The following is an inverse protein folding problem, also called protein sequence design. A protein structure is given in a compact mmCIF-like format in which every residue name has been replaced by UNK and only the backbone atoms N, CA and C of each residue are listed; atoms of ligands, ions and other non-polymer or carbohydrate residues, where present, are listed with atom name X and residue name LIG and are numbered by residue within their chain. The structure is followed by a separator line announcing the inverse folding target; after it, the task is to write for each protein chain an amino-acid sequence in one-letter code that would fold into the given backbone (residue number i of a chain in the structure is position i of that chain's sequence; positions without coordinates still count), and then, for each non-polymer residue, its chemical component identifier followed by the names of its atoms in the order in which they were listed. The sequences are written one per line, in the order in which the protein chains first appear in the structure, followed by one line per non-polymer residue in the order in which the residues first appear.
data_IF_339904964969
#
_entry.id   IF_339904964969
#
_cell.length_a   1.000
_cell.length_b   1.000
_cell.length_c   1.000
_cell.angle_alpha   90.00
_cell.angle_beta   90.00
_cell.angle_gamma   90.00
#
_symmetry.space_group_name_H-M   'P 1'
#
loop_
_entity.id
_entity.type
_entity.pdbx_description
1 polymer ?
#
# COMPACT_ATOMS: atom_id res chain seq x y z
N UNK A 1 -15.59 -4.34 21.13
CA UNK A 1 -16.17 -3.53 20.77
C UNK A 1 -15.92 -2.50 20.29
N UNK A 2 -14.92 -1.88 20.52
CA UNK A 2 -13.82 -0.36 19.88
C UNK A 2 -13.20 -1.36 18.36
N UNK A 3 -12.55 -2.51 18.55
CA UNK A 3 -12.24 -2.63 16.93
C UNK A 3 -13.14 -2.61 15.76
N UNK A 4 -14.58 -3.53 15.98
CA UNK A 4 -15.41 -3.48 15.17
C UNK A 4 -15.86 -1.87 14.93
N UNK A 5 -15.73 -0.87 15.63
CA UNK A 5 -16.11 0.30 15.46
C UNK A 5 -15.29 1.02 14.68
N UNK A 6 -14.03 0.85 15.26
CA UNK A 6 -12.01 1.12 14.15
C UNK A 6 -12.89 0.79 12.61
N UNK A 7 -12.58 -0.76 12.67
CA UNK A 7 -12.79 -1.53 11.21
C UNK A 7 -14.00 -0.53 10.43
N UNK A 8 -15.21 -0.53 10.59
CA UNK A 8 -16.35 0.07 9.60
C UNK A 8 -15.16 1.69 9.51
N UNK A 9 -14.71 2.46 10.10
CA UNK A 9 -14.56 3.97 9.47
C UNK A 9 -13.30 4.08 8.99
N UNK A 10 -12.55 2.33 8.62
CA UNK A 10 -11.29 2.95 7.82
C UNK A 10 -11.37 3.62 6.79
N UNK A 11 -12.03 2.86 5.96
CA UNK A 11 -12.09 3.72 4.68
C UNK A 11 -12.98 5.68 4.60
N UNK A 12 -13.41 5.86 5.62
CA UNK A 12 -13.43 6.86 5.34
C UNK A 12 -13.34 8.22 5.69
N UNK A 13 -11.48 7.58 6.84
CA UNK A 13 -10.91 8.99 6.72
C UNK A 13 -10.15 9.47 6.03
N UNK A 14 -9.97 10.99 6.44
CA UNK A 14 -9.63 11.88 5.64
C UNK A 14 -8.24 11.21 5.16
N UNK A 15 -7.66 10.75 5.55
CA UNK A 15 -6.27 9.81 5.31
C UNK A 15 -6.36 8.56 4.43
N UNK A 16 -7.60 8.51 3.84
CA UNK A 16 -6.93 7.87 2.43
C UNK A 16 -7.63 8.40 1.14
N UNK A 17 -8.23 9.10 1.42
CA UNK A 17 -8.72 10.69 0.50
C UNK A 17 -6.88 11.13 0.02
N UNK A 18 -6.21 11.32 1.14
CA UNK A 18 -4.81 11.89 1.02
C UNK A 18 -3.87 10.98 0.49
N UNK A 19 -4.17 9.98 0.60
CA UNK A 19 -3.25 8.47 -0.06
C UNK A 19 -3.47 8.63 -1.74
N UNK A 20 -4.72 8.37 -1.57
CA UNK A 20 -5.26 8.30 -3.10
C UNK A 20 -4.90 9.94 -4.34
N UNK A 21 -4.63 11.03 -3.37
CA UNK A 21 -4.83 12.26 -4.11
C UNK A 21 -3.00 12.06 -4.30
N UNK A 22 -1.88 11.55 -3.36
CA UNK A 22 -0.79 11.39 -3.37
C UNK A 22 -0.80 10.84 -4.68
N UNK A 23 -0.86 9.68 -4.74
CA UNK A 23 -1.06 8.27 -5.91
C UNK A 23 -1.31 8.97 -6.80
N UNK A 24 -2.19 9.73 -7.36
CA UNK A 24 -3.11 10.25 -8.90
C UNK A 24 -1.68 11.47 -8.72
N UNK A 25 -1.39 12.20 -8.05
CA UNK A 25 -0.29 13.43 -8.57
C UNK A 25 0.58 12.65 -8.43
N UNK A 26 1.19 11.57 -8.36
CA UNK A 26 2.37 10.96 -8.60
C UNK A 26 2.17 10.33 -10.08
N UNK A 27 1.33 9.78 -10.05
CA UNK A 27 1.09 9.53 -11.56
C UNK A 27 1.04 10.00 -12.64
N UNK A 28 -0.01 11.25 -12.26
CA UNK A 28 0.73 12.88 -13.45
C UNK A 28 1.95 13.19 -13.55
N UNK A 29 2.89 13.18 -12.62
CA UNK A 29 3.94 13.31 -12.59
C UNK A 29 4.97 12.59 -13.31
N UNK A 30 5.10 11.22 -13.18
CA UNK A 30 5.33 10.37 -13.91
C UNK A 30 5.33 10.60 -15.20
N UNK A 31 3.64 10.12 -15.95
CA UNK A 31 2.99 10.23 -17.08
C UNK A 31 3.68 11.77 -17.86
N UNK A 32 4.18 13.15 -17.24
CA UNK A 32 4.87 13.97 -17.45
C UNK A 32 6.12 14.20 -17.88
N UNK A 33 6.78 13.32 -16.87
CA UNK A 33 8.40 12.88 -17.24
C UNK A 33 8.42 12.34 -18.36
N UNK A 34 7.71 11.04 -18.50
CA UNK A 34 7.65 10.45 -19.65
C UNK A 34 7.39 11.03 -21.05
N UNK A 35 6.42 11.89 -21.11
CA UNK A 35 6.05 12.89 -22.40
C UNK A 35 7.66 13.18 -22.41
N UNK A 36 8.43 13.96 -21.46
CA UNK A 36 9.22 15.19 -21.86
C UNK A 36 10.49 14.00 -21.82
N UNK A 37 10.26 12.91 -22.33
CA UNK A 37 11.23 11.85 -22.42
C UNK A 37 12.64 11.93 -21.50
N UNK A 38 12.20 12.15 -20.10
CA UNK A 38 13.28 12.01 -19.20
C UNK A 38 13.01 10.92 -18.35
N UNK A 39 12.31 10.32 -18.49
CA UNK A 39 12.13 8.96 -17.89
C UNK A 39 11.92 7.74 -19.09
N UNK A 40 12.27 6.30 -18.95
CA UNK A 40 11.68 5.45 -19.65
C UNK A 40 10.55 4.64 -19.39
N UNK A 41 9.56 4.26 -20.27
CA UNK A 41 8.42 3.63 -20.09
C UNK A 41 8.08 2.54 -19.10
N UNK A 42 9.46 1.82 -18.54
CA UNK A 42 9.95 1.22 -17.72
C UNK A 42 9.44 1.60 -16.19
N UNK A 43 9.58 2.92 -15.88
CA UNK A 43 9.10 3.74 -14.60
C UNK A 43 7.71 3.54 -14.54
N UNK A 44 6.78 3.85 -15.25
CA UNK A 44 5.53 3.60 -15.33
C UNK A 44 4.87 2.61 -15.46
N UNK A 45 5.15 1.41 -15.94
CA UNK A 45 5.13 -0.14 -15.26
C UNK A 45 5.65 -0.70 -14.17
N UNK A 46 6.85 0.02 -13.80
CA UNK A 46 7.21 -0.28 -12.20
C UNK A 46 6.34 0.80 -11.25
N UNK A 47 5.61 1.66 -11.48
CA UNK A 47 4.90 2.67 -10.98
C UNK A 47 3.53 1.89 -10.77
N UNK A 48 3.10 1.26 -11.79
CA UNK A 48 1.60 0.42 -11.70
C UNK A 48 2.05 -0.90 -10.89
N UNK A 49 3.26 -1.18 -10.86
CA UNK A 49 3.17 -2.56 -10.23
C UNK A 49 3.32 -2.29 -8.96
N UNK A 50 4.44 -1.69 -8.64
CA UNK A 50 4.02 -0.91 -7.17
C UNK A 50 2.81 -0.49 -6.38
N UNK A 51 1.97 0.19 -7.26
CA UNK A 51 0.61 0.74 -6.79
C UNK A 51 -0.20 -0.57 -6.84
N UNK A 52 -0.25 -1.14 -7.53
CA UNK A 52 -1.34 -2.34 -7.31
C UNK A 52 -0.69 -3.61 -6.23
N UNK A 53 0.37 -3.86 -5.79
CA UNK A 53 0.43 -4.46 -5.18
C UNK A 53 0.52 -3.99 -3.47
N UNK A 54 0.56 -2.20 -3.48
CA UNK A 54 0.14 -1.61 -2.22
C UNK A 54 -1.12 -1.87 -2.00
N UNK A 55 -2.26 -2.03 -2.98
CA UNK A 55 -3.59 -2.23 -3.31
C UNK A 55 -3.81 -3.54 -2.97
N UNK A 56 -3.24 -4.51 -2.98
CA UNK A 56 -3.16 -5.81 -2.55
C UNK A 56 -2.97 -6.38 -0.92
N UNK A 57 -1.81 -5.46 -0.75
CA UNK A 57 -1.74 -5.13 0.74
C UNK A 57 -2.53 -4.82 1.77
N UNK A 58 -3.25 -3.57 1.00
CA UNK A 58 -4.12 -2.97 1.76
C UNK A 58 -5.85 -4.16 2.09
N UNK A 59 -5.73 -4.45 1.03
CA UNK A 59 -7.32 -5.52 1.24
C UNK A 59 -6.79 -6.93 1.31
N UNK A 60 -5.46 -7.39 1.89
CA UNK A 60 -4.99 -8.46 2.67
C UNK A 60 -5.07 -7.89 4.04
N UNK A 61 -4.50 -6.71 4.33
CA UNK A 61 -4.51 -6.32 5.61
C UNK A 61 -6.21 -6.08 6.29
N UNK A 62 -7.12 -5.56 5.39
CA UNK A 62 -8.39 -5.54 5.77
C UNK A 62 -9.16 -7.00 6.20
N UNK A 63 -8.99 -8.03 5.27
CA UNK A 63 -9.18 -9.30 5.29
C UNK A 63 -8.61 -9.92 6.26
N UNK A 64 -7.70 -9.82 7.16
CA UNK A 64 -6.75 -10.50 8.29
C UNK A 64 -7.58 -9.63 9.49
N UNK A 65 -7.66 -8.60 9.23
CA UNK A 65 -9.20 -7.57 10.58
C UNK A 65 -10.03 -8.29 11.19
N UNK A 66 -10.87 -8.68 9.40
CA UNK A 66 -12.20 -9.06 9.72
C UNK A 66 -12.47 -10.69 10.08
N UNK A 67 -11.68 -11.17 9.61
CA UNK A 67 -11.29 -12.94 10.20
C UNK A 67 -10.80 -12.88 11.58
N UNK A 68 -9.89 -12.14 11.66
CA UNK A 68 -9.54 -12.40 13.43
C UNK A 68 -10.67 -11.52 14.18
N UNK A 69 -11.40 -10.70 14.13
CA UNK A 69 -12.70 -10.53 14.69
C UNK A 69 -13.82 -11.38 14.77
N UNK A 70 -13.91 -12.61 13.37
CA UNK A 70 -14.73 -13.04 13.21
C UNK A 70 -14.14 -14.72 14.09
N UNK A 71 -12.84 -14.78 13.94
CA UNK A 71 -12.45 -16.49 14.11
C UNK A 71 -11.53 -16.80 15.37
N UNK A 72 -11.03 -15.29 15.45
CA UNK A 72 -10.09 -15.21 16.98
C UNK A 72 -8.87 -15.97 16.69
N UNK A 73 -8.52 -16.26 15.75
CA UNK A 73 -7.26 -17.32 15.14
C UNK A 73 -6.48 -16.36 15.15
N UNK A 74 -5.29 -16.34 15.99
CA UNK A 74 -3.93 -15.64 15.87
C UNK A 74 -3.09 -16.52 14.70
N UNK A 75 -3.04 -17.38 14.31
CA UNK A 75 -2.30 -18.23 13.43
C UNK A 75 -2.97 -17.91 12.13
N UNK A 76 -3.89 -17.59 11.79
CA UNK A 76 -4.50 -17.03 10.45
C UNK A 76 -4.09 -15.22 10.50
N UNK A 77 -4.41 -15.26 11.51
CA UNK A 77 -3.77 -13.50 11.59
C UNK A 77 -2.21 -12.76 10.87
N UNK A 78 -1.48 -13.98 11.54
CA UNK A 78 0.30 -14.02 11.29
C UNK A 78 0.26 -14.60 9.91
N UNK A 79 -0.51 -15.42 9.56
CA UNK A 79 -0.58 -15.79 7.82
C UNK A 79 -0.68 -14.57 7.12
N UNK A 80 -1.90 -13.61 7.09
CA UNK A 80 -2.10 -12.87 6.20
C UNK A 80 -1.00 -11.62 6.51
N UNK A 81 -0.18 -11.88 7.58
CA UNK A 81 0.81 -10.73 7.94
C UNK A 81 2.16 -10.76 7.21
N UNK A 82 2.50 -12.43 6.62
CA UNK A 82 3.63 -12.71 5.92
C UNK A 82 3.03 -12.47 4.60
N UNK A 83 1.77 -12.89 4.79
CA UNK A 83 1.56 -12.76 2.86
C UNK A 83 1.26 -11.34 2.58
N UNK A 84 0.94 -10.19 3.18
CA UNK A 84 1.24 -8.75 3.10
C UNK A 84 2.89 -8.65 2.74
N UNK A 85 3.71 -9.16 3.32
CA UNK A 85 5.13 -8.59 3.31
C UNK A 85 5.07 -9.22 1.89
N UNK A 86 5.05 -10.42 1.47
CA UNK A 86 5.14 -11.25 0.43
C UNK A 86 4.65 -10.01 -0.85
N UNK A 87 3.29 -9.41 -0.88
CA UNK A 87 2.71 -8.82 -1.61
C UNK A 87 3.67 -7.53 -1.97
N UNK A 88 4.24 -6.65 -0.80
CA UNK A 88 5.25 -5.71 -1.13
C UNK A 88 6.77 -6.01 -1.65
N UNK A 89 6.85 -7.08 -1.05
CA UNK A 89 8.60 -7.80 -1.58
C UNK A 89 8.75 -8.11 -2.86
N UNK A 90 7.70 -8.86 -3.32
CA UNK A 90 7.26 -9.66 -4.24
C UNK A 90 7.93 -8.52 -5.47
N UNK A 91 7.09 -6.89 -5.94
CA UNK A 91 7.31 -6.29 -6.95
C UNK A 91 8.77 -6.01 -6.77
N UNK A 92 9.27 -5.91 -5.69
CA UNK A 92 10.84 -5.46 -6.00
C UNK A 92 11.67 -6.43 -6.06
N UNK A 93 11.59 -7.32 -5.82
CA UNK A 93 12.21 -8.82 -6.23
C UNK A 93 11.90 -8.87 -7.60
N UNK A 94 10.91 -8.60 -8.30
CA UNK A 94 10.77 -8.83 -9.61
C UNK A 94 11.33 -7.46 -10.54
N UNK A 95 11.28 -6.43 -9.90
CA UNK A 95 12.14 -5.25 -10.61
C UNK A 95 13.84 -5.12 -10.23
N UNK A 96 14.23 -5.57 -9.25
CA UNK A 96 15.72 -5.81 -9.07
C UNK A 96 16.17 -6.49 -10.12
N UNK A 97 15.54 -8.26 -9.87
CA UNK A 97 16.01 -9.24 -10.38
C UNK A 97 15.65 -9.63 -12.31
N UNK A 98 14.78 -9.12 -12.58
CA UNK A 98 14.22 -8.81 -14.10
C UNK A 98 15.10 -7.86 -14.84
N UNK A 99 16.59 -8.31 -15.25
CA UNK A 99 17.51 -7.31 -15.80
C UNK A 99 16.64 -7.27 -17.29
N UNK A 100 15.93 -7.50 -17.93
CA UNK A 100 14.53 -6.98 -18.66
C UNK A 100 14.25 -5.80 -17.69
N UNK A 101 14.35 -4.48 -19.19
CA UNK A 101 14.06 -3.09 -19.10
C UNK A 101 12.65 -3.13 -18.91
N UNK A 102 11.44 -3.81 -18.62
CA UNK A 102 10.24 -3.39 -18.27
C UNK A 102 9.76 -3.40 -16.82
N UNK A 103 10.56 -3.56 -15.91
CA UNK A 103 10.05 -2.82 -14.69
C UNK A 103 10.83 -2.19 -13.98
N UNK A 104 11.64 -0.86 -13.83
CA UNK A 104 12.37 -0.16 -13.02
C UNK A 104 11.61 -0.14 -11.94
N UNK A 105 12.78 -0.22 -11.17
CA UNK A 105 12.60 -0.94 -9.35
C UNK A 105 12.48 0.59 -8.85
N UNK A 106 12.49 1.75 -9.34
CA UNK A 106 12.37 3.30 -8.95
C UNK A 106 11.16 3.35 -8.89
N UNK A 107 10.68 3.30 -10.24
CA UNK A 107 8.95 3.44 -10.35
C UNK A 107 8.09 2.27 -9.47
N UNK A 108 8.48 0.99 -9.16
CA UNK A 108 8.07 0.17 -7.95
C UNK A 108 8.15 1.04 -6.94
N UNK A 109 9.26 1.35 -6.22
CA UNK A 109 9.53 1.93 -5.21
C UNK A 109 8.91 3.55 -4.89
N UNK A 110 8.57 4.35 -5.94
CA UNK A 110 7.72 5.42 -6.10
C UNK A 110 5.86 4.75 -5.77
N UNK A 111 5.69 3.78 -6.27
CA UNK A 111 4.36 3.12 -6.19
C UNK A 111 4.01 2.54 -4.88
N UNK A 112 4.99 2.02 -4.53
CA UNK A 112 4.66 1.33 -2.83
C UNK A 112 4.80 2.62 -1.85
N UNK A 113 5.67 4.07 -2.25
CA UNK A 113 5.77 4.97 -0.93
C UNK A 113 4.51 5.16 -0.56
N UNK A 114 3.01 5.01 -0.89
CA UNK A 114 1.94 5.31 -0.26
C UNK A 114 1.68 4.42 1.20
N UNK A 115 2.86 3.63 1.54
CA UNK A 115 3.01 2.71 2.16
C UNK A 115 3.18 3.33 3.53
N UNK A 116 4.03 4.54 3.60
CA UNK A 116 4.58 5.18 4.19
C UNK A 116 3.64 6.03 5.09
N UNK A 117 2.63 6.30 4.59
CA UNK A 117 1.55 7.11 5.09
C UNK A 117 0.86 6.33 5.97
N UNK A 118 0.85 5.15 5.89
CA UNK A 118 -0.27 4.07 6.61
C UNK A 118 0.22 4.20 8.13
N UNK A 119 1.06 4.48 9.00
CA UNK A 119 0.92 4.71 10.38
C UNK A 119 0.06 5.90 10.74
N UNK A 120 0.12 6.98 10.02
CA UNK A 120 -0.17 8.29 10.10
C UNK A 120 -2.12 8.33 9.73
N UNK A 121 -2.40 7.26 9.32
CA UNK A 121 -3.50 6.72 9.16
C UNK A 121 -4.47 6.96 10.33
N UNK A 122 -4.05 5.92 11.62
CA UNK A 122 -3.91 5.59 13.18
C UNK A 122 -4.34 6.58 14.34
N UNK A 123 -3.61 7.69 13.73
CA UNK A 123 -3.19 8.63 15.06
C UNK A 123 -4.69 8.64 16.19
N UNK A 124 -5.95 7.51 15.82
CA UNK A 124 -7.04 7.67 16.88
C UNK A 124 -6.26 7.27 18.15
N UNK A 125 -5.84 6.26 17.58
CA UNK A 125 -4.95 5.16 18.46
C UNK A 125 -4.16 5.85 19.60
N UNK A 126 -3.47 7.03 19.80
CA UNK A 126 -3.05 7.58 20.50
C UNK A 126 -3.22 8.66 21.48
N UNK A 127 -5.08 9.20 20.90
CA UNK A 127 -5.94 9.65 21.69
C UNK A 127 -7.20 9.04 22.83
N UNK A 128 -6.24 8.07 23.07
CA UNK A 128 -6.70 7.52 24.35
C UNK A 128 -6.65 8.36 25.37
N UNK A 129 -7.08 9.17 25.66
CA UNK A 129 -6.47 9.80 27.20
C UNK A 129 -7.08 8.88 28.09
N UNK A 130 -5.71 8.44 29.05
CA UNK A 130 -6.14 7.32 30.17
C UNK A 130 -6.80 8.37 30.98
N UNK A 131 -8.23 7.40 31.08
CA UNK A 131 -9.03 7.85 32.58
C UNK A 131 -8.00 7.43 33.35
#
# INVERSE_FOLDING_TARGET
MELKSIYKNWFKNLTWSIILIISFLTGITLILLFVLKIINYSWLIGWVLGLTSFLVGIFISKKSVELLLKNENHFLFYFFFLLRIGAYATPLFIAFFNDNIIFDYRGVLIGLSPILLLPFTNHKVLNIKSY
#
